data_IF_395244553137
#
_entry.id   IF_395244553137
#
_cell.length_a   1.000
_cell.length_b   1.000
_cell.length_c   1.000
_cell.angle_alpha   90.00
_cell.angle_beta   90.00
_cell.angle_gamma   90.00
#
_symmetry.space_group_name_H-M   'P 1'
#
loop_
_entity.id
_entity.type
_entity.pdbx_description
1 polymer ?
#
# COMPACT_ATOMS: atom_id res chain seq x y z
N UNK A 1 -18.85 8.56 28.30
CA UNK A 1 -20.27 9.93 28.53
C UNK A 1 -20.76 8.35 28.43
N UNK A 2 -22.12 7.61 29.39
CA UNK A 2 -22.22 7.10 28.74
C UNK A 2 -23.86 6.98 27.98
N UNK A 3 -24.11 6.30 27.32
CA UNK A 3 -24.90 6.60 26.16
C UNK A 3 -26.06 4.98 26.67
N UNK A 4 -27.03 5.34 27.74
CA UNK A 4 -28.34 5.03 27.55
C UNK A 4 -29.48 5.17 26.69
N UNK A 5 -29.60 4.13 25.69
CA UNK A 5 -30.79 3.39 24.86
C UNK A 5 -31.85 3.31 25.70
N UNK A 6 -33.10 3.55 25.37
CA UNK A 6 -34.35 3.75 25.64
C UNK A 6 -35.09 2.85 25.03
N UNK A 7 -34.89 1.67 25.75
CA UNK A 7 -36.04 0.01 24.97
C UNK A 7 -37.36 0.40 25.79
N UNK A 8 -38.05 0.57 24.54
CA UNK A 8 -39.39 0.44 24.44
C UNK A 8 -40.02 -1.11 23.57
N UNK A 9 -40.58 -1.60 24.82
CA UNK A 9 -41.26 -3.27 24.58
C UNK A 9 -41.81 -2.96 23.50
N UNK A 10 -41.48 -4.10 22.11
CA UNK A 10 -42.02 -5.11 21.28
C UNK A 10 -42.21 -6.43 21.64
N UNK A 11 -43.48 -7.00 21.63
CA UNK A 11 -43.70 -8.77 21.40
C UNK A 11 -42.56 -9.51 20.61
N UNK A 12 -42.88 -10.53 21.29
CA UNK A 12 -41.77 -11.86 20.80
C UNK A 12 -42.09 -11.85 18.96
N UNK A 13 -41.15 -11.14 18.48
CA UNK A 13 -40.41 -11.85 16.83
C UNK A 13 -39.43 -12.36 16.65
N UNK A 14 -39.76 -13.45 15.96
CA UNK A 14 -38.98 -14.69 16.15
C UNK A 14 -37.21 -13.23 16.08
N UNK A 15 -36.03 -14.35 16.55
CA UNK A 15 -34.47 -14.19 16.61
C UNK A 15 -34.04 -13.97 15.41
N UNK A 16 -34.87 -14.93 14.07
CA UNK A 16 -33.53 -15.23 12.94
C UNK A 16 -32.91 -14.10 12.65
N UNK A 17 -33.83 -12.68 12.46
CA UNK A 17 -33.21 -11.25 11.70
C UNK A 17 -31.89 -10.94 12.50
N UNK A 18 -31.39 -11.21 13.78
CA UNK A 18 -31.01 -10.42 14.90
C UNK A 18 -29.52 -11.82 14.69
N UNK A 19 -29.65 -12.81 14.48
CA UNK A 19 -28.76 -14.17 14.43
C UNK A 19 -28.05 -14.17 13.35
N UNK A 20 -28.51 -13.69 11.84
CA UNK A 20 -28.21 -13.16 10.50
C UNK A 20 -27.47 -12.40 10.63
N UNK A 21 -27.38 -11.29 11.47
CA UNK A 21 -27.08 -10.15 11.79
C UNK A 21 -25.57 -10.46 11.65
N UNK A 22 -25.54 -11.12 13.46
CA UNK A 22 -24.25 -10.94 13.78
C UNK A 22 -23.18 -12.32 13.10
N UNK A 23 -24.08 -13.45 12.13
CA UNK A 23 -23.50 -14.15 11.50
C UNK A 23 -22.87 -13.37 10.66
N UNK A 24 -23.27 -12.56 9.85
CA UNK A 24 -22.10 -11.89 9.06
C UNK A 24 -21.28 -10.82 9.12
N UNK A 25 -21.46 -10.23 10.89
CA UNK A 25 -20.29 -9.55 11.11
C UNK A 25 -19.21 -10.42 11.55
N UNK A 26 -19.20 -11.26 11.97
CA UNK A 26 -18.49 -12.12 11.75
C UNK A 26 -17.40 -13.00 10.99
N UNK A 27 -18.52 -13.09 10.04
CA UNK A 27 -17.70 -13.58 9.03
C UNK A 27 -16.66 -12.48 8.20
N UNK A 28 -17.59 -10.99 7.86
CA UNK A 28 -16.86 -9.96 7.59
C UNK A 28 -15.46 -9.94 8.54
N UNK A 29 -15.49 -9.80 9.51
CA UNK A 29 -14.06 -9.84 10.32
C UNK A 29 -13.05 -11.18 10.78
N UNK A 30 -13.48 -11.91 9.88
CA UNK A 30 -12.98 -13.24 9.63
C UNK A 30 -11.98 -13.41 8.52
N UNK A 31 -12.55 -12.72 7.30
CA UNK A 31 -12.19 -12.24 6.34
C UNK A 31 -10.98 -10.99 6.15
N UNK A 32 -11.74 -9.58 6.49
CA UNK A 32 -10.66 -8.98 7.32
C UNK A 32 -9.04 -9.39 7.66
N UNK A 33 -9.70 -10.28 8.92
CA UNK A 33 -8.35 -10.84 9.75
C UNK A 33 -7.46 -12.25 8.69
N UNK A 34 -8.07 -12.38 8.12
CA UNK A 34 -7.47 -12.92 7.26
C UNK A 34 -6.59 -12.72 5.83
N UNK A 35 -6.91 -11.24 5.21
CA UNK A 35 -6.32 -10.42 4.55
C UNK A 35 -4.99 -10.11 5.24
N UNK A 36 -5.21 -9.87 7.00
CA UNK A 36 -4.14 -9.33 7.44
C UNK A 36 -2.74 -10.33 7.86
N UNK A 37 -3.30 -11.81 8.07
CA UNK A 37 -2.63 -12.78 8.02
C UNK A 37 -2.16 -12.56 6.96
N UNK A 38 -2.62 -12.73 5.78
CA UNK A 38 -1.52 -13.33 4.66
C UNK A 38 -0.24 -12.14 4.07
N UNK A 39 -1.61 -10.61 4.58
CA UNK A 39 -0.20 -9.80 4.04
C UNK A 39 1.00 -9.69 4.68
N UNK A 40 0.61 -9.46 6.36
CA UNK A 40 1.54 -9.43 7.33
C UNK A 40 2.61 -10.64 7.46
N UNK A 41 1.70 -11.89 6.93
CA UNK A 41 2.55 -13.07 6.70
C UNK A 41 3.77 -12.63 5.44
N UNK A 42 3.44 -12.54 4.31
CA UNK A 42 4.37 -11.89 3.51
C UNK A 42 5.45 -11.06 3.82
N UNK A 43 4.81 -10.13 4.44
CA UNK A 43 5.72 -8.75 5.13
C UNK A 43 6.64 -9.60 6.19
N UNK A 44 6.50 -10.57 6.98
CA UNK A 44 7.79 -11.00 7.39
C UNK A 44 8.07 -11.73 6.75
N UNK A 45 7.95 -12.73 6.18
CA UNK A 45 9.03 -13.59 5.39
C UNK A 45 10.06 -12.31 4.56
N UNK A 46 9.68 -11.59 3.70
CA UNK A 46 10.24 -10.56 2.89
C UNK A 46 10.90 -10.08 3.83
N UNK A 47 10.57 -9.00 4.85
CA UNK A 47 11.19 -8.42 5.47
C UNK A 47 12.58 -8.83 6.20
N UNK A 48 12.52 -9.81 6.54
CA UNK A 48 13.61 -10.98 7.32
C UNK A 48 14.87 -10.82 6.50
N UNK A 49 14.97 -11.04 4.69
CA UNK A 49 15.52 -10.89 3.65
C UNK A 49 16.48 -9.11 3.93
N UNK A 50 15.45 -8.64 4.60
CA UNK A 50 16.09 -7.15 3.89
C UNK A 50 17.39 -6.93 5.03
N UNK A 51 17.33 -7.25 6.24
CA UNK A 51 18.72 -7.17 6.91
C UNK A 51 20.04 -7.65 6.58
N UNK A 52 19.76 -9.06 5.47
CA UNK A 52 20.62 -9.40 4.77
C UNK A 52 21.14 -9.27 3.53
N UNK A 53 20.35 -8.01 2.90
CA UNK A 53 20.82 -6.95 1.40
C UNK A 53 21.52 -5.60 2.57
N UNK A 54 20.94 -5.22 3.47
CA UNK A 54 21.71 -4.01 4.17
C UNK A 54 23.07 -4.43 4.72
N UNK A 55 23.49 -5.78 4.85
CA UNK A 55 24.77 -6.90 5.56
C UNK A 55 25.22 -6.78 4.31
N UNK A 56 25.12 -6.87 3.07
CA UNK A 56 25.49 -7.24 1.88
C UNK A 56 26.11 -5.63 1.26
N UNK A 57 24.83 -4.38 0.97
CA UNK A 57 25.94 -3.45 1.04
C UNK A 57 27.05 -2.57 2.17
N UNK A 58 26.80 -2.71 3.15
CA UNK A 58 28.03 -2.91 4.02
C UNK A 58 29.32 -4.00 3.88
N UNK A 59 29.18 -4.84 2.61
CA UNK A 59 30.49 -5.52 2.59
C UNK A 59 30.25 -6.88 3.02
N UNK A 60 29.63 -7.32 3.88
CA UNK A 60 29.33 -8.44 5.12
C UNK A 60 28.05 -9.38 3.85
N UNK A 61 29.06 -10.37 3.62
CA UNK A 61 27.90 -11.24 2.95
C UNK A 61 27.57 -12.75 3.97
N UNK A 62 26.13 -12.42 4.25
CA UNK A 62 25.72 -13.66 4.98
C UNK A 62 24.96 -14.77 4.32
N UNK A 63 24.88 -14.49 3.15
CA UNK A 63 24.12 -15.53 1.74
C UNK A 63 24.75 -17.07 1.68
N UNK A 64 25.68 -17.13 1.94
CA UNK A 64 26.22 -18.47 1.83
C UNK A 64 26.27 -19.05 3.39
N UNK A 65 25.87 -18.39 4.71
CA UNK A 65 25.04 -19.52 5.90
C UNK A 65 23.71 -19.68 5.80
N UNK A 66 23.12 -19.27 4.90
CA UNK A 66 21.55 -19.51 4.59
C UNK A 66 21.18 -20.44 3.33
N UNK A 67 22.34 -21.35 2.88
CA UNK A 67 22.27 -22.41 2.43
C UNK A 67 21.53 -23.87 2.69
N UNK A 68 20.64 -24.30 2.17
CA UNK A 68 20.01 -24.37 0.58
C UNK A 68 18.86 -23.31 0.99
N UNK A 69 18.55 -22.45 1.96
CA UNK A 69 17.11 -21.76 2.10
C UNK A 69 16.83 -20.60 0.88
N UNK A 70 18.40 -20.08 0.72
CA UNK A 70 18.60 -18.76 -0.02
C UNK A 70 20.11 -19.45 -0.79
N UNK A 71 19.42 -19.63 -2.15
CA UNK A 71 20.49 -19.65 -3.21
C UNK A 71 21.87 -18.69 -3.62
N UNK A 72 21.26 -17.70 -3.54
CA UNK A 72 21.43 -16.06 -4.03
C UNK A 72 21.06 -15.08 -3.66
N UNK A 73 21.93 -13.91 -3.54
CA UNK A 73 21.43 -12.71 -3.38
C UNK A 73 20.05 -12.25 -3.97
N UNK A 74 20.11 -12.44 -5.34
CA UNK A 74 19.11 -11.64 -6.49
C UNK A 74 17.73 -12.66 -6.22
N UNK A 75 17.79 -14.50 -5.95
CA UNK A 75 16.63 -15.25 -5.29
C UNK A 75 15.59 -14.17 -3.59
N UNK A 76 16.92 -13.92 -3.30
CA UNK A 76 16.14 -13.40 -1.66
C UNK A 76 15.91 -11.72 -2.22
N UNK A 77 16.11 -11.30 -2.92
CA UNK A 77 16.19 -9.89 -4.04
C UNK A 77 14.81 -9.54 -4.57
N UNK A 78 14.84 -10.48 -5.50
CA UNK A 78 13.11 -11.16 -5.81
C UNK A 78 12.05 -11.41 -4.90
N UNK A 79 12.08 -12.49 -3.74
CA UNK A 79 11.58 -12.58 -2.69
C UNK A 79 10.97 -11.75 -2.00
N UNK A 80 12.21 -10.99 -1.66
CA UNK A 80 11.84 -8.94 -0.72
C UNK A 80 10.64 -8.52 -1.31
N UNK A 81 11.50 -8.39 -2.66
CA UNK A 81 10.49 -7.06 -3.70
C UNK A 81 8.90 -7.67 -4.38
N UNK A 82 9.02 -8.85 -4.59
CA UNK A 82 7.84 -9.55 -4.75
C UNK A 82 6.89 -9.78 -3.03
N UNK A 83 7.24 -10.13 -2.46
CA UNK A 83 6.09 -10.46 -0.97
C UNK A 83 6.04 -8.92 -0.51
N UNK A 84 6.81 -8.06 -0.42
CA UNK A 84 6.79 -6.81 0.39
C UNK A 84 5.90 -5.72 -0.38
N UNK A 85 6.30 -5.89 -1.47
CA UNK A 85 5.53 -4.59 -2.70
C UNK A 85 4.23 -4.93 -3.05
N UNK A 86 4.37 -6.56 -3.70
CA UNK A 86 2.89 -6.77 -4.14
C UNK A 86 2.16 -8.16 -3.55
N UNK A 87 2.46 -8.66 -2.66
CA UNK A 87 1.86 -9.71 -1.37
C UNK A 87 1.10 -9.06 -0.58
N UNK A 88 2.35 -8.21 0.30
CA UNK A 88 2.13 -7.71 1.30
C UNK A 88 0.64 -6.44 1.39
N UNK A 89 1.12 -6.17 0.68
CA UNK A 89 0.37 -4.41 0.39
C UNK A 89 -0.47 -4.58 -0.44
N UNK A 90 -0.87 -5.52 -1.30
CA UNK A 90 -2.68 -5.77 -2.06
C UNK A 90 -2.83 -6.77 -1.20
N UNK A 91 -3.01 -7.45 -0.42
CA UNK A 91 -3.71 -8.36 0.63
C UNK A 91 -4.11 -7.14 1.40
N UNK A 92 -3.31 -6.29 2.21
CA UNK A 92 -3.85 -5.34 3.67
C UNK A 92 -4.60 -4.60 2.79
N UNK A 93 -4.47 -4.11 1.35
CA UNK A 93 -4.98 -2.83 0.98
C UNK A 93 -6.56 -3.70 0.42
N UNK A 94 -6.20 -4.49 -0.23
CA UNK A 94 -7.69 -5.35 -0.78
C UNK A 94 -8.84 -5.22 0.48
N UNK A 95 -7.75 -6.01 1.71
CA UNK A 95 -9.17 -6.12 2.89
C UNK A 95 -9.76 -5.18 3.23
N UNK A 96 -8.59 -3.67 3.48
CA UNK A 96 -8.79 -2.57 4.35
C UNK A 96 -10.10 -2.08 3.02
N UNK A 97 -9.87 -1.49 1.94
CA UNK A 97 -10.96 -1.47 0.84
C UNK A 97 -11.69 -2.12 1.01
N UNK A 98 -12.76 -3.18 1.61
CA UNK A 98 -13.58 -3.43 1.53
C UNK A 98 -14.28 -2.94 3.31
N UNK A 99 -13.22 -3.29 3.96
CA UNK A 99 -13.66 -3.62 5.60
C UNK A 99 -14.53 -2.15 5.91
N UNK A 100 -13.48 -1.06 5.41
CA UNK A 100 -13.53 0.43 6.05
C UNK A 100 -15.43 0.89 5.69
N UNK A 101 -15.15 1.01 4.40
CA UNK A 101 -16.64 1.41 3.72
C UNK A 101 -17.83 0.52 4.23
N UNK A 102 -17.37 -0.78 4.47
CA UNK A 102 -18.38 -1.48 4.72
C UNK A 102 -19.26 -1.39 6.38
N UNK A 103 -18.13 -1.12 7.37
CA UNK A 103 -18.50 0.24 8.59
C UNK A 103 -18.46 1.12 8.39
N UNK A 104 -18.20 1.97 7.58
CA UNK A 104 -18.75 3.56 7.41
C UNK A 104 -19.97 3.54 7.03
N UNK A 105 -20.82 2.72 6.13
CA UNK A 105 -21.99 2.69 5.24
C UNK A 105 -23.07 1.91 6.38
N UNK A 106 -22.49 0.69 7.15
CA UNK A 106 -23.34 -0.06 7.73
C UNK A 106 -23.69 -0.91 7.04
N UNK A 107 -23.50 -1.36 5.49
CA UNK A 107 -23.81 -2.35 4.70
C UNK A 107 -22.57 -3.69 4.53
N UNK A 108 -23.14 -4.77 4.67
CA UNK A 108 -22.61 -6.34 4.77
C UNK A 108 -22.21 -6.35 2.82
N UNK A 109 -20.40 -6.63 3.13
CA UNK A 109 -20.03 -6.41 1.54
C UNK A 109 -20.52 -7.91 1.15
N UNK A 110 -20.33 -7.79 -0.58
CA UNK A 110 -20.27 -9.23 -1.17
C UNK A 110 -19.47 -10.42 -0.35
N UNK A 111 -19.59 -11.19 0.34
CA UNK A 111 -18.45 -11.98 0.79
C UNK A 111 -18.16 -13.30 0.18
N UNK A 112 -19.26 -13.29 -0.62
CA UNK A 112 -18.70 -14.93 -2.34
C UNK A 112 -18.05 -13.76 -2.86
N UNK A 113 -18.18 -12.84 -3.27
CA UNK A 113 -16.78 -12.26 -4.03
C UNK A 113 -15.37 -11.85 -3.46
N UNK A 114 -15.67 -11.15 -2.13
CA UNK A 114 -14.71 -10.96 -1.65
C UNK A 114 -14.00 -12.16 -1.19
N UNK A 115 -14.37 -13.49 -0.59
CA UNK A 115 -13.44 -14.93 -1.04
C UNK A 115 -12.66 -15.29 -2.07
N UNK A 116 -13.40 -15.09 -3.11
CA UNK A 116 -12.67 -15.03 -4.74
C UNK A 116 -11.60 -14.30 -4.91
N UNK A 117 -11.89 -13.06 -4.76
CA UNK A 117 -10.50 -11.81 -4.30
C UNK A 117 -9.51 -13.13 -3.54
N UNK A 118 -9.75 -13.41 -2.33
CA UNK A 118 -8.52 -13.85 -1.48
C UNK A 118 -8.00 -15.37 -2.19
N UNK A 119 -9.34 -15.74 -2.43
CA UNK A 119 -8.58 -17.39 -3.23
C UNK A 119 -7.65 -16.69 -4.77
N UNK A 120 -8.32 -16.37 -5.47
CA UNK A 120 -6.99 -15.88 -6.47
C UNK A 120 -6.00 -15.31 -6.15
N UNK A 121 -6.05 -14.50 -5.20
CA UNK A 121 -4.43 -13.57 -4.78
C UNK A 121 -3.92 -14.59 -3.99
N UNK A 122 -4.28 -15.97 -3.19
CA UNK A 122 -3.73 -16.64 -1.95
C UNK A 122 -3.25 -18.10 -3.26
N UNK A 123 -3.54 -18.31 -4.09
CA UNK A 123 -3.05 -19.18 -5.39
C UNK A 123 -2.07 -18.40 -6.06
N UNK A 124 -2.34 -17.36 -6.73
CA UNK A 124 -1.24 -16.60 -7.07
C UNK A 124 -0.03 -16.81 -5.92
N UNK A 125 -0.52 -15.94 -5.24
CA UNK A 125 0.93 -16.19 -4.03
C UNK A 125 1.36 -17.53 -3.71
N UNK A 126 0.81 -18.64 -3.82
CA UNK A 126 1.65 -19.62 -3.63
C UNK A 126 2.28 -20.27 -5.07
N UNK A 127 1.94 -19.68 -5.59
CA UNK A 127 2.65 -20.13 -7.69
C UNK A 127 4.01 -18.72 -6.98
N UNK A 128 4.05 -17.69 -7.10
CA UNK A 128 5.08 -17.12 -6.96
C UNK A 128 5.80 -17.47 -5.51
N UNK A 129 5.44 -18.21 -4.53
CA UNK A 129 6.27 -18.95 -3.70
C UNK A 129 7.09 -19.91 -3.75
N UNK A 130 6.20 -20.63 -4.86
CA UNK A 130 6.99 -22.09 -5.91
C UNK A 130 8.14 -21.74 -6.45
N UNK A 131 7.54 -20.65 -7.28
CA UNK A 131 8.92 -20.64 -8.50
C UNK A 131 10.04 -20.00 -7.89
N UNK A 132 9.81 -18.84 -6.52
CA UNK A 132 10.88 -18.12 -5.91
C UNK A 132 11.87 -19.20 -5.21
N UNK A 133 11.20 -19.78 -4.76
CA UNK A 133 11.89 -20.63 -3.46
C UNK A 133 12.22 -21.88 -4.08
N UNK A 134 12.15 -22.08 -5.24
CA UNK A 134 12.46 -23.90 -6.37
C UNK A 134 13.71 -22.64 -7.19
N UNK A 135 13.92 -21.34 -7.24
CA UNK A 135 15.07 -20.38 -7.73
C UNK A 135 14.51 -20.66 -9.28
N UNK A 136 13.78 -20.91 -9.38
CA UNK A 136 13.42 -20.71 -11.39
C UNK A 136 13.01 -19.14 -11.60
N UNK A 137 12.82 -18.83 -10.57
CA UNK A 137 12.71 -17.08 -11.07
C UNK A 137 13.36 -16.09 -10.18
N UNK A 138 14.43 -15.91 -10.54
CA UNK A 138 15.29 -14.78 -10.08
C UNK A 138 15.64 -13.84 -10.35
N UNK A 139 14.51 -13.25 -11.34
CA UNK A 139 14.35 -12.19 -12.07
C UNK A 139 13.47 -10.70 -11.42
N UNK A 140 14.04 -10.80 -10.32
CA UNK A 140 13.48 -9.55 -9.43
C UNK A 140 12.26 -9.10 -9.15
N UNK A 141 10.95 -8.02 -8.68
CA UNK A 141 10.01 -7.80 -8.77
C UNK A 141 9.93 -6.72 -10.05
N UNK A 142 10.47 -6.42 -11.18
CA UNK A 142 10.68 -6.07 -12.13
C UNK A 142 10.05 -6.73 -13.64
N UNK A 143 10.52 -8.28 -12.98
CA UNK A 143 10.53 -8.97 -14.39
C UNK A 143 10.91 -9.20 -15.83
N UNK A 144 11.46 -8.09 -15.87
CA UNK A 144 11.75 -7.43 -17.42
C UNK A 144 12.62 -8.49 -18.21
N UNK A 145 12.27 -8.77 -19.76
CA UNK A 145 12.73 -9.90 -20.23
C UNK A 145 13.85 -9.08 -20.95
N UNK A 146 14.86 -9.50 -21.26
CA UNK A 146 14.39 -11.02 -21.69
C UNK A 146 14.78 -11.87 -20.82
N UNK A 147 14.96 -11.28 -18.85
CA UNK A 147 15.03 -12.39 -17.99
C UNK A 147 13.92 -13.42 -17.57
N UNK A 148 13.94 -14.28 -18.21
CA UNK A 148 13.01 -15.18 -17.98
C UNK A 148 12.75 -15.99 -17.04
N UNK A 149 11.38 -16.05 -16.31
CA UNK A 149 11.23 -17.30 -15.10
C UNK A 149 10.00 -18.23 -15.32
N UNK A 150 10.27 -18.59 -14.57
CA UNK A 150 9.24 -19.78 -14.77
C UNK A 150 7.66 -19.51 -14.85
N UNK A 151 6.91 -20.19 -15.58
CA UNK A 151 5.54 -19.73 -16.34
C UNK A 151 4.74 -19.76 -14.38
N UNK A 152 5.20 -20.32 -13.78
CA UNK A 152 4.18 -20.16 -12.60
C UNK A 152 3.95 -19.11 -11.46
N UNK A 153 5.50 -18.20 -12.18
CA UNK A 153 5.72 -16.96 -11.87
C UNK A 153 5.27 -15.95 -12.16
N UNK A 154 4.37 -15.78 -13.81
CA UNK A 154 4.07 -15.05 -14.40
C UNK A 154 2.50 -15.00 -14.15
N UNK A 155 2.14 -16.70 -14.10
CA UNK A 155 0.74 -16.94 -13.88
C UNK A 155 0.21 -16.62 -12.04
N UNK A 156 1.44 -16.67 -11.39
CA UNK A 156 0.93 -16.25 -9.79
C UNK A 156 0.92 -14.14 -9.90
N UNK A 157 1.48 -13.59 -10.73
CA UNK A 157 1.37 -12.13 -11.01
C UNK A 157 0.17 -11.82 -11.34
N UNK A 158 -0.06 -12.26 -12.58
CA UNK A 158 -1.44 -12.90 -13.00
C UNK A 158 -2.94 -12.75 -12.27
N UNK A 159 -2.55 -14.06 -11.41
CA UNK A 159 -4.03 -14.20 -10.50
C UNK A 159 -3.94 -13.16 -9.57
N UNK A 160 -2.68 -13.00 -8.89
CA UNK A 160 -2.75 -11.76 -8.26
C UNK A 160 -2.62 -10.20 -8.24
N UNK A 161 -2.85 -9.88 -9.80
CA UNK A 161 -3.01 -8.60 -10.23
C UNK A 161 -5.04 -8.56 -10.69
N UNK A 162 -5.62 -9.90 -11.05
CA UNK A 162 -7.05 -10.13 -10.91
C UNK A 162 -7.80 -10.24 -9.54
N UNK A 163 -7.05 -11.01 -8.97
CA UNK A 163 -7.89 -10.93 -7.65
C UNK A 163 -7.74 -9.23 -6.67
N UNK A 164 -6.70 -8.51 -7.10
CA UNK A 164 -6.95 -7.31 -6.56
C UNK A 164 -7.42 -6.57 -6.93
N UNK A 165 -8.25 -6.46 -8.19
CA UNK A 165 -9.55 -5.70 -8.88
C UNK A 165 -10.67 -5.76 -8.07
N UNK A 166 -11.23 -6.97 -8.02
CA UNK A 166 -12.48 -7.54 -6.95
C UNK A 166 -13.08 -6.79 -5.81
N UNK A 167 -12.02 -6.20 -5.27
CA UNK A 167 -12.32 -4.99 -4.42
C UNK A 167 -14.18 -4.12 -4.95
N UNK A 168 -13.44 -3.46 -5.96
CA UNK A 168 -14.17 -2.59 -7.10
C UNK A 168 -15.72 -2.70 -7.03
N UNK A 169 -16.25 -3.80 -8.04
CA UNK A 169 -17.42 -3.97 -7.71
C UNK A 169 -18.13 -4.85 -6.30
N UNK A 170 -17.74 -4.96 -5.37
CA UNK A 170 -18.04 -5.32 -4.14
C UNK A 170 -17.84 -4.08 -3.61
N UNK A 171 -17.64 -2.79 -3.49
CA UNK A 171 -17.68 -1.33 -3.39
C UNK A 171 -18.81 -0.43 -3.93
N UNK A 172 -18.96 -0.97 -5.00
CA UNK A 172 -19.39 -0.03 -6.23
C UNK A 172 -21.27 -0.95 -5.52
N UNK A 173 -21.36 -2.22 -5.47
CA UNK A 173 -22.52 -2.79 -4.85
C UNK A 173 -22.89 -2.04 -3.04
N UNK A 174 -22.43 -2.37 -2.70
CA UNK A 174 -22.17 -1.41 -1.13
C UNK A 174 -22.72 0.02 -1.43
N UNK A 175 -22.30 0.94 -1.86
CA UNK A 175 -22.36 1.77 -2.69
C UNK A 175 -24.00 2.41 -2.90
N UNK A 176 -23.93 1.44 -3.75
CA UNK A 176 -25.32 1.45 -4.52
C UNK A 176 -26.30 1.13 -3.33
N UNK A 177 -26.33 0.47 -2.54
CA UNK A 177 -26.93 -0.24 -1.90
C UNK A 177 -27.48 0.80 -0.73
N UNK A 178 -26.51 1.39 -0.24
CA UNK A 178 -26.00 2.73 0.61
C UNK A 178 -27.15 3.92 0.47
N UNK A 179 -27.08 4.08 -0.74
CA UNK A 179 -27.37 5.45 -2.04
C UNK A 179 -28.63 5.30 -2.42
N UNK A 180 -29.48 3.58 -2.24
CA UNK A 180 -30.96 3.29 -2.59
C UNK A 180 -31.87 3.81 -1.17
N UNK A 181 -31.09 3.26 0.00
CA UNK A 181 -31.52 3.89 1.17
C UNK A 181 -31.70 5.51 1.73
N UNK A 182 -30.46 6.30 1.18
CA UNK A 182 -29.91 7.71 0.81
C UNK A 182 -29.83 8.18 0.01
N UNK A 183 -31.23 8.47 -0.80
CA UNK A 183 -31.07 9.17 -1.84
C UNK A 183 -30.42 11.20 -1.61
N UNK A 184 -29.98 11.52 -2.53
CA UNK A 184 -29.21 12.93 -2.37
C UNK A 184 -27.72 13.02 -1.28
N UNK A 185 -27.74 11.98 -0.90
CA UNK A 185 -26.43 12.09 0.36
C UNK A 185 -25.27 11.72 -0.41
N UNK A 186 -24.67 12.48 0.00
CA UNK A 186 -23.03 12.47 -0.61
C UNK A 186 -22.58 11.33 -0.27
N UNK A 187 -21.35 10.86 -1.11
CA UNK A 187 -21.32 9.20 -0.34
C UNK A 187 -20.15 9.52 0.52
N UNK A 188 -20.25 8.75 2.10
CA UNK A 188 -19.37 8.65 2.55
C UNK A 188 -18.12 8.79 2.66
N UNK A 189 -16.84 9.55 3.50
CA UNK A 189 -15.28 10.21 2.89
C UNK A 189 -14.85 8.69 2.67
N UNK A 190 -14.70 7.87 3.90
CA UNK A 190 -13.83 6.42 3.58
C UNK A 190 -14.10 5.84 2.57
N UNK A 191 -15.45 5.57 1.71
CA UNK A 191 -16.43 5.21 1.03
C UNK A 191 -15.68 5.60 -0.58
N UNK A 192 -15.85 7.04 -0.08
CA UNK A 192 -15.05 7.85 -1.33
C UNK A 192 -14.30 7.70 -1.53
N UNK A 193 -13.43 7.62 -1.05
CA UNK A 193 -11.81 7.70 -0.87
C UNK A 193 -11.51 6.19 -1.49
N UNK A 194 -11.83 4.79 -1.01
CA UNK A 194 -11.74 3.73 -1.56
C UNK A 194 -12.25 3.01 -2.96
N UNK A 195 -13.63 3.80 -3.27
CA UNK A 195 -14.03 3.72 -4.36
C UNK A 195 -12.54 4.26 -5.65
N UNK A 196 -12.58 5.71 -5.25
CA UNK A 196 -11.98 6.63 -5.95
C UNK A 196 -10.57 5.63 -6.17
N UNK A 197 -9.92 4.84 -4.95
CA UNK A 197 -8.68 4.09 -5.19
C UNK A 197 -9.24 2.78 -6.26
N UNK A 198 -9.87 2.25 -5.70
CA UNK A 198 -9.93 0.93 -6.76
C UNK A 198 -10.62 1.35 -7.93
N UNK A 199 -11.21 2.56 -8.64
CA UNK A 199 -11.02 3.08 -9.72
C UNK A 199 -9.95 3.53 -10.45
N UNK A 200 -9.27 4.11 -9.63
CA UNK A 200 -7.40 4.43 -10.41
C UNK A 200 -6.92 3.11 -10.65
N UNK A 201 -7.16 1.82 -9.64
CA UNK A 201 -6.20 0.40 -9.35
C UNK A 201 -6.81 -0.03 -10.76
N UNK A 202 -8.10 -0.21 -11.06
CA UNK A 202 -8.39 -1.33 -12.37
C UNK A 202 -7.85 -0.56 -13.47
N UNK A 203 -7.94 0.88 -13.73
CA UNK A 203 -7.42 1.52 -14.72
C UNK A 203 -6.02 1.47 -15.08
N UNK A 204 -5.40 1.11 -13.89
CA UNK A 204 -3.93 0.84 -13.97
C UNK A 204 -3.24 -0.65 -14.14
N UNK A 205 -4.38 -1.14 -13.48
CA UNK A 205 -4.08 -2.37 -13.78
C UNK A 205 -4.00 -3.43 -15.13
N UNK A 206 -4.41 -2.53 -16.04
CA UNK A 206 -4.78 -2.77 -17.19
C UNK A 206 -3.40 -3.09 -18.22
N UNK A 207 -2.82 -2.40 -17.85
CA UNK A 207 -1.49 -2.53 -17.85
C UNK A 207 -0.22 -3.67 -17.58
N UNK A 208 -0.41 -4.14 -16.51
CA UNK A 208 -0.06 -5.06 -15.75
C UNK A 208 -0.61 -6.30 -16.98
N UNK A 209 -2.24 -6.45 -16.68
CA UNK A 209 -2.72 -7.30 -17.49
C UNK A 209 -2.43 -7.53 -18.37
N UNK A 210 -2.04 -6.74 -19.80
CA UNK A 210 -1.86 -6.52 -21.18
C UNK A 210 -0.46 -7.12 -21.06
N UNK A 211 0.39 -6.70 -20.27
CA UNK A 211 2.06 -6.99 -20.04
C UNK A 211 1.89 -8.86 -20.08
N UNK A 212 1.33 -9.31 -19.09
CA UNK A 212 1.18 -10.53 -18.51
C UNK A 212 0.41 -11.40 -18.92
N UNK A 213 -0.79 -10.96 -20.15
CA UNK A 213 -1.82 -11.91 -20.51
C UNK A 213 -1.15 -12.24 -21.96
N UNK A 214 -0.71 -10.51 -22.61
CA UNK A 214 -0.01 -11.09 -23.85
C UNK A 214 0.87 -11.38 -24.57
N UNK A 215 1.64 -11.25 -23.16
CA UNK A 215 3.30 -11.09 -23.14
C UNK A 215 3.81 -12.11 -22.40
N UNK A 216 3.78 -11.64 -20.86
CA UNK A 216 4.66 -13.16 -20.37
C UNK A 216 4.38 -13.86 -20.50
N UNK A 217 2.79 -14.43 -20.10
CA UNK A 217 2.35 -15.61 -19.64
C UNK A 217 2.30 -16.73 -21.15
N UNK A 218 1.67 -15.99 -22.18
CA UNK A 218 2.55 -16.91 -23.48
C UNK A 218 3.95 -17.31 -23.95
N UNK A 219 4.70 -16.00 -23.42
CA UNK A 219 5.85 -16.40 -23.32
C UNK A 219 6.35 -17.41 -22.75
N UNK A 220 6.54 -17.37 -21.71
CA UNK A 220 6.52 -18.01 -20.63
C UNK A 220 5.90 -19.88 -20.90
N UNK A 221 5.23 -20.09 -21.52
CA UNK A 221 5.21 -21.38 -21.94
C UNK A 221 5.20 -21.51 -23.24
N UNK A 222 5.97 -20.90 -23.91
CA UNK A 222 6.64 -21.00 -25.40
C UNK A 222 5.38 -20.73 -26.39
N UNK A 223 4.41 -20.06 -26.47
CA UNK A 223 3.40 -19.42 -27.27
C UNK A 223 4.19 -18.77 -28.60
N UNK A 224 5.01 -17.81 -27.74
CA UNK A 224 5.80 -16.73 -28.74
C UNK A 224 7.35 -16.75 -28.28
N UNK A 225 7.95 -16.90 -29.28
CA UNK A 225 8.99 -16.93 -29.15
C UNK A 225 10.48 -15.76 -28.35
N UNK A 226 9.55 -14.47 -28.73
CA UNK A 226 10.31 -13.59 -27.98
C UNK A 226 9.31 -12.25 -27.68
N UNK A 227 9.48 -11.75 -26.40
CA UNK A 227 8.95 -10.43 -26.08
C UNK A 227 9.92 -8.96 -25.61
N UNK A 228 9.34 -7.87 -27.06
CA UNK A 228 10.03 -6.67 -27.22
C UNK A 228 10.48 -6.33 -25.92
N UNK A 229 11.51 -5.71 -25.08
CA UNK A 229 11.41 -5.43 -23.84
C UNK A 229 11.38 -4.15 -23.75
N UNK A 230 11.47 -2.98 -24.48
CA UNK A 230 10.60 -1.28 -24.20
C UNK A 230 8.76 -1.76 -24.42
N UNK A 231 8.36 -2.17 -25.31
CA UNK A 231 7.08 -2.34 -25.17
C UNK A 231 6.08 -2.85 -24.19
N UNK A 232 7.26 -4.08 -23.10
CA UNK A 232 7.15 -4.61 -21.80
C UNK A 232 7.00 -3.66 -20.67
N UNK A 233 8.41 -3.34 -21.00
CA UNK A 233 8.71 -2.20 -19.71
C UNK A 233 7.83 -0.72 -19.98
N UNK A 234 7.07 -0.37 -20.93
CA UNK A 234 6.12 0.57 -20.60
C UNK A 234 4.78 -0.24 -20.41
N UNK A 235 4.22 -1.56 -21.06
CA UNK A 235 3.23 -1.61 -20.17
C UNK A 235 3.29 -1.98 -18.54
N UNK A 236 4.67 -2.44 -18.05
CA UNK A 236 4.62 -2.66 -16.43
C UNK A 236 4.50 -1.37 -16.21
N UNK A 237 5.23 -0.14 -16.87
CA UNK A 237 5.12 1.32 -15.76
C UNK A 237 3.92 2.07 -16.19
N UNK A 238 2.97 1.34 -17.44
CA UNK A 238 1.67 2.24 -16.90
C UNK A 238 1.03 1.87 -15.94
N UNK A 239 1.41 0.38 -15.29
CA UNK A 239 0.80 0.25 -14.10
C UNK A 239 1.66 0.68 -12.66
N UNK A 240 2.96 0.50 -12.96
CA UNK A 240 3.94 0.46 -12.07
C UNK A 240 4.56 1.52 -11.12
N UNK A 241 3.52 3.04 -12.02
CA UNK A 241 3.64 3.76 -11.14
C UNK A 241 2.08 3.82 -10.44
N UNK A 242 1.04 3.92 -11.08
CA UNK A 242 0.20 4.10 -10.05
C UNK A 242 0.24 3.03 -9.20
N UNK A 243 0.56 2.11 -9.01
CA UNK A 243 1.01 0.74 -8.01
C UNK A 243 1.23 1.40 -6.63
N UNK A 244 1.92 2.36 -6.25
CA UNK A 244 2.40 3.05 -5.42
C UNK A 244 1.85 3.88 -4.94
N UNK A 245 0.91 4.36 -5.46
CA UNK A 245 -0.54 4.57 -5.14
C UNK A 245 -1.15 4.00 -4.66
N UNK A 246 -1.61 2.96 -5.24
CA UNK A 246 -2.23 1.75 -4.80
C UNK A 246 -2.03 1.80 -2.98
N UNK A 247 -0.73 1.14 -3.26
CA UNK A 247 -0.19 1.24 -1.68
C UNK A 247 -0.24 2.22 -0.86
N UNK A 248 -0.57 3.46 -1.20
CA UNK A 248 -0.09 4.36 -0.23
C UNK A 248 -1.69 5.00 -0.06
N UNK A 249 -2.53 5.14 -0.99
CA UNK A 249 -4.06 5.31 -0.87
C UNK A 249 -4.61 4.57 0.38
N UNK A 250 -4.44 3.85 0.86
CA UNK A 250 -5.33 3.31 1.82
C UNK A 250 -4.76 3.69 3.28
N UNK A 251 -3.36 4.25 3.36
CA UNK A 251 -2.56 5.06 4.87
C UNK A 251 -3.18 6.22 4.08
N UNK A 252 -3.50 7.03 3.54
CA UNK A 252 -3.85 7.99 3.48
C UNK A 252 -5.39 8.44 3.91
N UNK A 253 -6.44 7.04 3.34
CA UNK A 253 -7.49 6.74 4.20
C UNK A 253 -7.72 6.62 5.66
N UNK A 254 -6.76 6.14 6.47
CA UNK A 254 -6.36 6.13 7.70
C UNK A 254 -6.10 7.40 8.09
N UNK A 255 -5.42 8.02 7.48
CA UNK A 255 -4.73 9.49 7.94
C UNK A 255 -5.89 10.74 8.04
N UNK A 256 -6.72 10.46 6.90
CA UNK A 256 -8.10 11.26 6.75
C UNK A 256 -9.23 11.11 7.18
N UNK A 257 -9.62 9.64 7.32
CA UNK A 257 -10.87 9.02 7.91
C UNK A 257 -10.39 8.70 9.61
N UNK A 258 -9.61 8.58 9.84
CA UNK A 258 -9.35 7.58 11.64
C UNK A 258 -8.08 8.21 12.33
N UNK A 259 -6.78 8.96 11.64
CA UNK A 259 -5.99 9.04 12.76
C UNK A 259 -6.19 10.20 12.92
N UNK A 260 -6.54 11.44 12.56
CA UNK A 260 -7.25 12.87 13.41
C UNK A 260 -8.29 12.50 14.68
N UNK A 261 -9.27 11.43 14.63
CA UNK A 261 -9.86 11.34 15.68
C UNK A 261 -8.87 10.94 16.47
N UNK A 262 -8.28 9.36 16.42
CA UNK A 262 -7.29 8.84 17.24
C UNK A 262 -6.38 9.72 18.09
N UNK A 263 -6.10 11.10 17.26
CA UNK A 263 -5.33 11.74 17.82
C UNK A 263 -6.13 12.39 19.06
N UNK A 264 -7.31 12.67 19.15
CA UNK A 264 -8.31 13.59 19.74
C UNK A 264 -8.74 14.60 19.27
N UNK A 265 -8.94 14.71 17.86
CA UNK A 265 -9.31 15.89 17.28
C UNK A 265 -10.43 15.48 16.48
N UNK A 266 -10.62 16.44 15.03
CA UNK A 266 -10.83 15.59 13.76
C UNK A 266 -10.20 16.43 12.68
N UNK A 267 -10.81 15.63 11.93
CA UNK A 267 -10.47 16.47 10.44
C UNK A 267 -10.35 17.79 9.85
N UNK A 268 -9.90 18.70 9.43
CA UNK A 268 -10.08 19.82 9.58
C UNK A 268 -11.01 20.18 8.05
N UNK A 269 -10.80 19.25 7.07
CA UNK A 269 -11.42 19.81 5.83
C UNK A 269 -11.61 18.11 4.83
N UNK A 270 -13.03 18.36 5.08
CA UNK A 270 -13.78 16.86 4.11
C UNK A 270 -13.62 16.98 2.66
N UNK A 271 -13.82 18.35 2.33
CA UNK A 271 -13.74 18.83 0.54
C UNK A 271 -11.91 18.19 0.15
N UNK A 272 -11.15 18.79 1.07
CA UNK A 272 -9.45 18.43 0.21
C UNK A 272 -9.43 17.26 0.43
N UNK A 273 -9.70 16.66 1.09
CA UNK A 273 -9.28 14.64 1.59
C UNK A 273 -9.79 14.38 0.03
N UNK A 274 -11.12 14.83 -0.07
CA UNK A 274 -12.03 14.58 -1.28
C UNK A 274 -11.21 14.78 -2.68
N UNK A 275 -10.99 16.05 -2.60
CA UNK A 275 -9.90 16.67 -3.39
C UNK A 275 -8.72 16.11 -3.97
N UNK A 276 -7.87 15.75 -2.97
CA UNK A 276 -6.73 14.84 -2.73
C UNK A 276 -6.80 13.55 -3.47
N UNK A 277 -7.81 12.80 -3.26
CA UNK A 277 -8.08 11.84 -3.86
C UNK A 277 -8.54 11.77 -5.46
N UNK A 278 -9.23 12.77 -5.56
CA UNK A 278 -9.52 12.96 -7.02
C UNK A 278 -8.42 13.42 -7.70
N UNK A 279 -7.51 13.98 -7.17
CA UNK A 279 -5.98 14.21 -8.24
C UNK A 279 -5.14 13.29 -8.17
N UNK A 280 -4.95 12.50 -6.96
CA UNK A 280 -4.43 11.22 -7.18
C UNK A 280 -4.63 10.08 -8.15
N UNK A 281 -6.50 10.02 -8.48
CA UNK A 281 -6.69 9.28 -9.63
C UNK A 281 -6.49 9.71 -10.78
N UNK A 282 -6.46 10.82 -11.49
CA UNK A 282 -6.26 11.58 -12.33
C UNK A 282 -4.47 11.73 -12.64
N UNK A 283 -3.62 12.20 -11.86
CA UNK A 283 -2.00 12.33 -11.92
C UNK A 283 -1.74 11.07 -11.80
N UNK A 284 -2.39 10.28 -10.98
CA UNK A 284 -1.32 8.60 -11.00
C UNK A 284 -1.04 8.05 -11.92
N UNK A 285 -2.14 8.18 -13.08
CA UNK A 285 -2.08 7.40 -14.42
C UNK A 285 -0.97 7.38 -15.17
N UNK A 286 -1.60 8.73 -16.20
CA UNK A 286 -0.36 9.21 -17.32
C UNK A 286 1.14 9.58 -17.33
N UNK A 287 1.85 9.03 -15.75
CA UNK A 287 2.88 9.35 -15.84
C UNK A 287 3.72 8.28 -15.36
N UNK A 288 3.68 6.91 -15.67
CA UNK A 288 4.59 5.84 -15.73
C UNK A 288 6.35 5.86 -16.37
N UNK A 289 5.76 6.75 -17.73
CA UNK A 289 7.34 6.37 -18.27
C UNK A 289 8.22 7.95 -17.72
N UNK A 290 8.27 8.06 -16.55
CA UNK A 290 9.10 8.79 -15.88
C UNK A 290 10.53 7.41 -15.19
N UNK A 291 10.06 6.54 -15.26
CA UNK A 291 10.59 5.48 -15.07
C UNK A 291 11.50 4.93 -16.07
N UNK A 292 11.56 5.56 -17.30
CA UNK A 292 11.91 5.46 -18.58
C UNK A 292 12.71 6.66 -19.24
N UNK A 293 12.78 7.54 -18.06
CA UNK A 293 13.97 8.68 -18.92
C UNK A 293 14.97 8.25 -18.95
N UNK A 294 15.88 6.97 -18.75
CA UNK A 294 17.00 6.22 -19.49
C UNK A 294 16.90 5.45 -20.73
N UNK A 295 15.43 5.47 -20.90
CA UNK A 295 14.84 4.25 -21.69
C UNK A 295 15.14 4.82 -23.63
N UNK A 296 15.67 4.07 -24.68
CA UNK A 296 15.67 4.80 -25.83
C UNK A 296 14.11 4.64 -26.30
N UNK A 297 13.96 5.38 -27.62
CA UNK A 297 13.05 5.60 -28.47
C UNK A 297 11.83 6.21 -28.00
N UNK A 298 11.93 7.17 -26.48
CA UNK A 298 11.23 8.33 -26.01
C UNK A 298 11.85 9.55 -26.51
N UNK A 299 11.13 10.83 -26.82
CA UNK A 299 11.62 11.98 -27.65
C UNK A 299 11.67 12.79 -26.68
N UNK A 300 12.51 13.65 -26.40
CA UNK A 300 13.21 14.58 -25.93
C UNK A 300 11.89 15.54 -25.17
N UNK A 301 11.17 15.97 -25.87
CA UNK A 301 9.76 16.54 -25.99
C UNK A 301 8.54 15.72 -24.96
N UNK A 302 8.51 13.98 -25.05
CA UNK A 302 8.05 13.58 -24.22
C UNK A 302 8.20 13.81 -22.99
N UNK A 303 9.91 13.29 -22.86
CA UNK A 303 9.97 13.50 -21.22
C UNK A 303 10.13 14.91 -20.90
N UNK A 304 9.81 15.80 -21.31
CA UNK A 304 9.43 16.98 -20.50
C UNK A 304 8.35 16.81 -20.15
N UNK A 305 7.29 16.55 -21.05
CA UNK A 305 5.70 16.25 -20.91
C UNK A 305 5.28 15.47 -19.86
N UNK A 306 6.42 14.38 -19.50
CA UNK A 306 6.19 13.46 -18.00
C UNK A 306 6.82 14.23 -16.99
N UNK A 307 7.97 15.23 -17.11
CA UNK A 307 7.90 15.61 -15.66
C UNK A 307 7.14 16.96 -15.41
N UNK A 308 6.74 17.09 -16.55
CA UNK A 308 5.14 18.09 -15.75
C UNK A 308 4.33 17.28 -15.26
N UNK A 309 3.56 16.49 -15.61
CA UNK A 309 2.89 15.79 -15.82
C UNK A 309 3.18 14.80 -14.31
N UNK A 310 4.37 14.20 -13.94
CA UNK A 310 4.95 13.53 -13.10
C UNK A 310 4.67 14.90 -11.78
N UNK A 311 5.53 16.01 -11.86
CA UNK A 311 5.29 16.87 -10.57
C UNK A 311 3.71 17.19 -10.36
N UNK A 312 3.35 17.17 -11.43
CA UNK A 312 1.61 17.19 -10.76
C UNK A 312 0.81 16.27 -9.84
N UNK A 313 1.67 15.37 -9.60
CA UNK A 313 1.41 14.02 -8.57
C UNK A 313 1.99 14.78 -6.88
N UNK A 314 2.80 15.66 -7.22
CA UNK A 314 3.30 16.16 -5.81
C UNK A 314 2.13 16.89 -5.00
N UNK A 315 1.59 17.82 -5.96
CA UNK A 315 0.09 18.29 -5.58
C UNK A 315 -1.34 17.86 -4.73
N UNK A 316 -1.19 16.56 -4.76
CA UNK A 316 -2.40 15.88 -3.88
C UNK A 316 -1.81 15.91 -2.47
N UNK A 317 -0.22 15.33 -2.67
CA UNK A 317 0.66 14.90 -1.55
C UNK A 317 1.15 16.29 -0.58
N UNK A 318 1.31 17.70 -1.20
CA UNK A 318 1.44 18.71 -0.40
C UNK A 318 0.25 18.96 0.56
N UNK A 319 -1.09 18.75 -0.19
CA UNK A 319 -2.26 19.31 0.11
C UNK A 319 -2.61 17.86 1.47
N UNK A 320 -2.25 17.34 1.45
CA UNK A 320 -2.30 15.62 2.29
C UNK A 320 -1.36 16.54 3.20
N UNK A 321 -0.01 16.67 3.30
CA UNK A 321 0.99 17.24 4.23
C UNK A 321 0.24 18.63 4.70
N UNK A 322 -0.47 19.36 4.31
CA UNK A 322 -0.59 20.81 4.92
C UNK A 322 -2.31 20.51 5.85
N UNK A 323 -3.17 19.66 4.92
CA UNK A 323 -4.32 19.29 5.65
C UNK A 323 -4.10 18.06 6.49
N UNK A 324 -3.60 17.10 7.06
CA UNK A 324 -3.29 16.10 8.14
C UNK A 324 -2.39 17.21 9.39
N UNK A 325 -1.43 18.16 8.98
CA UNK A 325 -0.69 18.82 9.79
C UNK A 325 -1.54 19.56 10.23
N UNK A 326 -2.42 20.35 9.96
CA UNK A 326 -3.28 21.41 11.10
C UNK A 326 -4.68 20.69 11.52
N UNK A 327 -4.73 19.31 10.87
CA UNK A 327 -5.77 18.04 11.72
C UNK A 327 -4.83 17.95 12.71
N UNK A 328 -3.62 17.46 12.78
CA UNK A 328 -3.00 17.07 14.18
C UNK A 328 -2.30 18.28 15.20
N UNK A 329 -2.45 19.54 14.49
CA UNK A 329 -2.04 20.56 15.76
C UNK A 329 -3.79 20.98 16.07
N UNK A 330 -4.45 21.04 15.49
CA UNK A 330 -5.92 21.05 16.01
C UNK A 330 -6.02 20.24 17.16
N UNK A 331 -5.59 18.77 17.17
CA UNK A 331 -5.80 17.85 17.60
C UNK A 331 -4.89 18.11 18.93
N UNK A 332 -3.50 18.77 18.82
CA UNK A 332 -2.71 18.77 19.78
C UNK A 332 -3.12 20.25 20.38
N UNK A 333 -4.00 21.20 20.39
CA UNK A 333 -4.12 22.24 20.56
C UNK A 333 -5.47 22.03 21.34
N UNK A 334 -6.40 21.04 20.94
CA UNK A 334 -7.04 20.76 22.07
C UNK A 334 -6.93 19.58 23.22
N UNK A 335 -6.00 19.10 23.33
CA UNK A 335 -5.08 18.51 24.81
C UNK A 335 -3.74 19.56 25.25
N UNK A 336 -4.37 20.78 25.09
CA UNK A 336 -3.45 21.35 26.07
C UNK A 336 -2.32 22.25 25.41
N UNK A 337 -1.64 21.63 23.90
CA UNK A 337 -0.44 22.31 23.43
C UNK A 337 -0.43 23.48 23.15
N UNK A 338 0.32 24.57 23.50
CA UNK A 338 0.34 25.64 23.55
C UNK A 338 1.64 26.15 22.13
N UNK A 339 2.17 27.19 22.00
CA UNK A 339 2.88 28.35 21.27
C UNK A 339 3.08 27.23 19.83
N UNK A 340 4.35 27.22 19.63
CA UNK A 340 4.73 26.78 17.66
C UNK A 340 4.79 25.28 17.94
N UNK A 341 5.23 24.70 18.84
CA UNK A 341 5.55 23.14 19.12
C UNK A 341 4.85 22.62 19.86
N UNK A 342 3.98 22.70 21.15
CA UNK A 342 3.83 22.54 22.39
C UNK A 342 2.54 21.55 22.12
N UNK A 343 1.75 21.94 20.48
CA UNK A 343 0.95 21.01 20.16
C UNK A 343 0.99 19.23 19.44
N UNK A 344 2.09 19.46 18.81
CA UNK A 344 3.24 18.36 18.92
C UNK A 344 3.83 17.54 19.71
N UNK A 345 3.78 18.17 21.03
CA UNK A 345 4.22 17.15 22.11
C UNK A 345 3.36 16.82 22.55
N UNK A 346 2.00 17.43 22.59
CA UNK A 346 0.60 17.11 23.54
C UNK A 346 0.00 15.84 22.49
N UNK A 347 0.43 15.77 21.77
CA UNK A 347 -0.12 14.59 20.57
C UNK A 347 -0.35 13.31 21.79
N UNK A 348 -1.03 11.89 21.10
CA UNK A 348 -0.76 11.27 22.20
C UNK A 348 0.07 10.24 21.28
N UNK A 349 1.25 10.40 21.71
CA UNK A 349 2.57 9.77 22.03
C UNK A 349 2.59 8.45 22.39
N UNK A 350 1.62 8.17 23.51
CA UNK A 350 1.71 6.69 23.81
C UNK A 350 0.39 5.86 24.03
N UNK A 351 -0.12 6.52 22.06
CA UNK A 351 -0.60 5.79 21.94
C UNK A 351 0.00 4.99 20.75
N UNK A 352 0.30 3.40 20.64
CA UNK A 352 1.04 2.98 19.63
C UNK A 352 0.38 3.47 17.74
N UNK A 353 -0.92 3.32 17.76
CA UNK A 353 -1.12 3.48 16.47
C UNK A 353 -0.97 5.44 15.75
N UNK A 354 -1.44 6.10 16.98
CA UNK A 354 -1.25 7.66 16.79
C UNK A 354 0.11 7.61 16.31
N UNK A 355 1.37 7.16 17.14
CA UNK A 355 2.38 7.39 17.33
C UNK A 355 3.14 6.86 15.63
N UNK A 356 3.08 5.56 15.59
CA UNK A 356 3.25 5.27 14.28
C UNK A 356 3.10 5.29 13.05
N UNK A 357 1.38 5.95 13.08
CA UNK A 357 1.12 7.16 11.51
C UNK A 357 2.16 8.38 11.87
N UNK A 358 2.13 9.11 12.34
CA UNK A 358 2.61 10.65 12.63
C UNK A 358 4.50 10.20 12.78
N UNK A 359 4.74 9.32 13.05
CA UNK A 359 6.27 8.58 12.43
C UNK A 359 6.30 8.62 10.68
N UNK A 360 5.33 7.61 10.53
CA UNK A 360 4.99 7.28 8.76
C UNK A 360 4.85 8.82 8.32
N UNK A 361 4.04 9.63 8.37
CA UNK A 361 3.73 11.28 7.95
C UNK A 361 5.16 11.84 8.39
N UNK A 362 5.79 12.06 8.64
CA UNK A 362 7.23 12.91 9.11
C UNK A 362 8.23 12.17 8.16
N UNK A 363 8.15 10.65 8.12
CA UNK A 363 8.86 10.07 6.96
C UNK A 363 8.67 10.70 5.22
N UNK A 364 8.01 10.70 5.46
CA UNK A 364 7.28 11.03 3.81
C UNK A 364 8.07 11.86 3.34
N UNK A 365 7.94 12.96 4.39
CA UNK A 365 8.63 14.81 3.90
C UNK A 365 9.75 14.01 3.01
N UNK A 366 10.59 12.87 3.45
CA UNK A 366 11.81 12.99 2.93
C UNK A 366 11.67 11.76 1.78
N UNK A 367 10.66 11.13 1.72
CA UNK A 367 9.93 10.52 0.82
C UNK A 367 9.59 11.26 -0.53
N UNK A 368 8.97 12.53 -0.34
CA UNK A 368 8.27 13.49 -1.44
C UNK A 368 9.20 14.17 -1.98
N UNK A 369 10.48 14.79 -0.74
CA UNK A 369 11.83 15.57 -1.58
C UNK A 369 12.70 14.41 -2.53
N UNK A 370 12.77 13.37 -1.84
CA UNK A 370 13.50 12.63 -2.79
C UNK A 370 13.10 11.63 -4.17
N UNK A 371 11.40 11.92 -4.24
CA UNK A 371 10.52 11.84 -5.32
C UNK A 371 10.55 12.52 -6.56
N UNK A 372 10.87 13.84 -5.64
CA UNK A 372 11.05 14.87 -6.78
C UNK A 372 12.10 15.24 -7.83
N UNK A 373 13.62 14.83 -6.87
CA UNK A 373 14.54 14.78 -7.54
C UNK A 373 14.20 13.47 -8.04
N UNK A 374 13.71 12.05 -8.52
CA UNK A 374 13.67 11.40 -9.27
C UNK A 374 12.86 11.42 -10.31
N UNK A 375 11.68 12.50 -10.01
CA UNK A 375 10.89 13.37 -11.08
C UNK A 375 10.91 13.80 -12.20
N UNK A 376 12.67 14.01 -11.88
CA UNK A 376 13.10 15.59 -12.69
C UNK A 376 14.38 14.92 -13.52
N UNK A 377 13.83 14.58 -14.59
CA UNK A 377 14.59 13.94 -15.72
C UNK A 377 16.09 14.04 -15.59
N UNK A 378 16.99 15.45 -15.80
CA UNK A 378 18.13 15.34 -15.47
C UNK A 378 19.03 15.13 -13.86
N UNK A 379 17.68 15.38 -13.30
CA UNK A 379 18.36 15.12 -12.08
C UNK A 379 17.83 12.97 -11.90
N UNK A 380 17.08 12.34 -11.99
CA UNK A 380 17.01 11.14 -12.69
C UNK A 380 18.71 10.30 -13.03
N UNK A 381 19.00 11.22 -14.29
CA UNK A 381 20.06 10.36 -14.71
C UNK A 381 21.35 10.59 -13.54
N UNK A 382 21.61 11.49 -12.59
CA UNK A 382 22.48 11.55 -11.38
C UNK A 382 22.71 10.04 -10.42
N UNK A 383 20.86 9.68 -9.88
CA UNK A 383 20.49 9.04 -9.40
C UNK A 383 19.99 7.22 -9.62
N UNK A 384 19.75 7.31 -11.25
CA UNK A 384 18.88 6.08 -12.28
C UNK A 384 19.72 4.83 -11.23
N UNK A 385 18.91 3.82 -11.01
CA UNK A 385 19.60 2.59 -10.97
C UNK A 385 20.90 2.75 -10.08
N UNK A 386 20.74 3.38 -8.85
CA UNK A 386 22.11 3.50 -7.92
C UNK A 386 20.80 3.38 -6.66
N UNK A 387 21.40 2.82 -5.49
CA UNK A 387 20.67 2.71 -4.54
C UNK A 387 20.14 4.08 -3.44
N UNK A 388 20.35 5.37 -4.30
CA UNK A 388 19.19 6.27 -3.63
C UNK A 388 17.77 6.05 -3.97
N UNK A 389 17.38 5.26 -4.88
CA UNK A 389 16.24 5.10 -5.58
C UNK A 389 15.26 3.99 -4.48
N UNK A 390 16.78 3.15 -4.40
CA UNK A 390 16.00 1.91 -2.97
C UNK A 390 15.90 2.50 -1.55
N UNK A 391 16.66 3.88 -1.07
CA UNK A 391 16.40 4.73 -0.25
C UNK A 391 15.32 5.54 -0.37
N UNK A 392 15.14 5.88 -1.38
CA UNK A 392 13.29 6.76 -1.41
C UNK A 392 12.50 5.70 -1.44
N UNK A 393 12.71 4.36 -1.74
CA UNK A 393 11.35 4.25 -1.65
C UNK A 393 10.95 2.97 -0.32
N UNK A 394 12.03 3.31 0.15
CA UNK A 394 11.66 2.76 1.84
C UNK A 394 11.73 3.91 2.78
N UNK A 395 11.74 4.80 2.42
CA UNK A 395 11.15 5.95 3.36
C UNK A 395 9.50 6.36 2.41
N UNK A 396 9.41 5.64 1.72
CA UNK A 396 8.20 6.10 0.96
C UNK A 396 6.97 4.89 1.19
N UNK A 397 7.43 3.35 0.79
CA UNK A 397 6.53 2.03 0.64
C UNK A 397 6.99 1.32 2.41
N UNK A 398 8.32 1.34 2.24
CA UNK A 398 8.97 0.74 3.45
C UNK A 398 8.21 1.32 4.58
N UNK A 399 8.45 2.40 4.87
CA UNK A 399 8.08 3.44 6.08
C UNK A 399 6.34 4.02 6.22
N UNK A 400 6.25 4.75 5.02
CA UNK A 400 4.88 4.87 5.52
C UNK A 400 3.66 4.36 5.10
N UNK A 401 3.79 3.28 3.74
CA UNK A 401 2.51 2.52 3.80
C UNK A 401 2.55 0.85 5.17
N UNK A 402 4.14 0.89 5.16
CA UNK A 402 4.26 -0.56 5.82
C UNK A 402 4.10 0.17 7.42
N UNK A 403 4.50 1.65 8.06
CA UNK A 403 4.20 1.88 9.11
C UNK A 403 3.11 1.88 9.89
N UNK A 404 1.90 2.33 8.50
CA UNK A 404 0.80 2.88 8.75
C UNK A 404 -0.33 1.36 8.84
N UNK A 405 0.32 0.76 8.14
CA UNK A 405 -0.36 -0.45 8.51
C UNK A 405 -0.53 -1.37 9.80
N UNK A 406 0.76 -1.48 9.28
CA UNK A 406 1.32 -1.62 11.06
C UNK A 406 0.06 -0.70 12.57
N UNK A 407 0.24 0.38 12.54
CA UNK A 407 -0.60 1.33 13.32
C UNK A 407 -1.86 0.71 13.10
N UNK A 408 -2.60 0.86 12.25
CA UNK A 408 -3.80 -0.20 11.61
C UNK A 408 -4.11 -1.34 12.80
N UNK A 409 -3.13 -1.96 12.41
CA UNK A 409 -2.86 -3.47 13.50
C UNK A 409 -2.96 -3.61 14.94
N UNK A 410 -2.54 -2.20 15.34
CA UNK A 410 -2.34 -1.84 16.70
C UNK A 410 -4.06 -1.58 17.38
N UNK A 411 -4.67 -1.23 16.36
CA UNK A 411 -6.24 -1.15 17.32
C UNK A 411 -7.32 -2.31 16.34
N UNK A 412 -6.82 -2.69 15.38
CA UNK A 412 -7.61 -3.46 14.15
C UNK A 412 -7.35 -4.76 14.94
N UNK A 413 -6.51 -5.29 15.36
CA UNK A 413 -6.27 -6.57 15.24
C UNK A 413 -7.26 -6.97 16.22
N UNK A 414 -7.25 -6.47 17.91
CA UNK A 414 -7.58 -6.21 18.82
C UNK A 414 -9.40 -5.92 18.76
N UNK A 415 -9.80 -5.36 17.64
CA UNK A 415 -11.01 -4.77 17.25
C UNK A 415 -11.64 -6.17 16.94
N UNK A 416 -10.73 -7.10 15.61
CA UNK A 416 -11.24 -8.26 14.94
C UNK A 416 -11.51 -9.36 15.39
N UNK A 417 -10.64 -9.37 16.89
CA UNK A 417 -10.73 -10.75 17.41
C UNK A 417 -11.00 -10.60 18.71
N UNK A 418 -11.47 -9.41 19.40
CA UNK A 418 -10.99 -9.15 20.62
C UNK A 418 -10.80 -8.88 21.62
N UNK A 419 -9.55 -9.61 21.03
CA UNK A 419 -8.01 -10.29 22.13
C UNK A 419 -7.19 -8.35 22.44
N UNK A 420 -7.10 -8.09 23.67
CA UNK A 420 -6.06 -6.82 23.50
C UNK A 420 -4.74 -7.03 22.81
N UNK A 421 -3.70 -6.18 22.94
CA UNK A 421 -2.64 -5.94 22.38
C UNK A 421 -1.99 -6.67 23.59
N UNK A 422 -1.01 -7.61 23.46
CA UNK A 422 0.06 -8.29 24.27
C UNK A 422 0.98 -7.11 25.33
N UNK A 423 0.98 -6.40 24.67
CA UNK A 423 2.27 -5.02 25.07
C UNK A 423 1.67 -3.99 24.66
N UNK A 424 1.64 -2.82 24.87
CA UNK A 424 1.57 -1.41 23.95
C UNK A 424 2.86 -0.76 24.46
N UNK A 425 3.68 -1.51 25.07
CA UNK A 425 4.78 -0.91 24.74
C UNK A 425 6.39 -1.52 24.16
N UNK A 426 5.34 -2.49 23.82
CA UNK A 426 6.48 -3.25 22.75
C UNK A 426 6.03 -2.94 21.32
N UNK A 427 4.62 -2.22 21.11
CA UNK A 427 3.97 -1.90 20.12
C UNK A 427 4.69 -0.73 19.63
N UNK A 428 4.73 -0.01 20.76
CA UNK A 428 5.37 1.85 20.34
C UNK A 428 7.27 1.38 20.38
N UNK A 429 7.57 0.39 21.11
CA UNK A 429 9.54 -0.07 20.75
C UNK A 429 9.32 -0.08 19.11
N UNK A 430 8.26 -1.12 18.65
CA UNK A 430 8.38 -1.53 17.48
C UNK A 430 7.96 -0.62 16.65
N UNK A 431 7.40 0.73 16.65
CA UNK A 431 6.94 1.69 16.05
C UNK A 431 8.11 2.88 15.78
N UNK A 432 8.88 3.27 16.95
CA UNK A 432 10.08 3.56 16.64
C UNK A 432 11.22 3.07 16.53
N UNK A 433 11.39 1.87 16.39
CA UNK A 433 12.97 1.41 16.12
C UNK A 433 12.80 0.95 14.13
N UNK A 434 11.43 1.07 13.82
CA UNK A 434 11.39 0.91 12.40
C UNK A 434 11.01 2.20 12.30
N UNK A 435 10.79 3.28 12.58
CA UNK A 435 11.01 4.27 12.01
C UNK A 435 12.85 5.26 12.07
N UNK A 436 13.12 4.35 13.18
CA UNK A 436 14.65 5.22 13.74
C UNK A 436 15.50 4.21 12.50
N UNK A 437 15.19 3.19 11.91
CA UNK A 437 15.98 1.96 11.46
C UNK A 437 16.02 2.03 9.80
N UNK A 438 14.42 2.80 9.61
CA UNK A 438 14.47 3.39 8.44
C UNK A 438 14.29 4.70 7.66
N UNK A 439 14.99 5.30 8.53
CA UNK A 439 15.72 6.77 8.65
C UNK A 439 17.30 6.27 8.21
N UNK A 440 17.83 5.60 9.17
CA UNK A 440 19.50 5.49 9.04
C UNK A 440 19.81 4.59 8.09
N UNK A 441 18.71 4.10 7.85
CA UNK A 441 18.89 3.23 6.32
C UNK A 441 18.70 3.39 5.39
N UNK A 442 18.01 4.72 4.97
CA UNK A 442 17.61 5.65 3.71
C UNK A 442 18.74 6.45 3.47
N UNK A 443 19.06 7.57 4.35
CA UNK A 443 19.67 8.20 4.78
C UNK A 443 21.62 7.93 4.26
N UNK A 444 21.96 6.38 4.57
CA UNK A 444 22.75 5.27 4.11
C UNK A 444 23.07 5.32 2.78
N UNK A 445 21.62 4.80 2.18
CA UNK A 445 21.49 4.20 0.56
C UNK A 445 21.50 5.46 -0.16
N UNK A 446 20.85 6.80 0.09
CA UNK A 446 20.47 7.76 -0.58
C UNK A 446 22.13 8.25 -0.40
N UNK A 447 22.99 8.73 0.51
CA UNK A 447 24.48 8.69 0.04
C UNK A 447 25.15 7.94 -0.85
N UNK A 448 25.62 6.72 -0.31
CA UNK A 448 26.07 5.43 -1.19
C UNK A 448 25.33 5.96 -2.56
N UNK A 449 24.63 6.18 -3.29
CA UNK A 449 23.71 6.01 -4.86
C UNK A 449 23.79 7.38 -5.14
N UNK A 450 24.88 8.67 -4.30
CA UNK A 450 25.05 9.69 -4.75
C UNK A 450 26.16 9.61 -5.17
N UNK A 451 27.25 8.41 -5.00
CA UNK A 451 28.25 7.89 -5.28
C UNK A 451 28.74 6.63 -6.59
N UNK A 452 27.39 6.26 -6.71
CA UNK A 452 27.02 5.66 -8.04
C UNK A 452 27.37 4.51 -7.88
N UNK A 453 26.69 4.06 -6.22
CA UNK A 453 26.39 2.51 -5.92
C UNK A 453 25.22 2.21 -6.41
N UNK A 454 25.33 1.19 -7.45
CA UNK A 454 24.11 0.12 -7.48
C UNK A 454 22.98 -0.49 -6.98
#
# INVERSE_FOLDING_TARGET
MNIQVATQAAGPRADTGRDAGIGRDAAMRRMMLAFLVAGFGALLVGATIGPLQALNYAGINAYPSLRPLLQTYYQGLTIHGVLNGYVFTFFVTCGLLVYLPARELGVAPGLALWRVCFGLMAAGTACLLYAMFDNSSSVLWTFYPPLKGSPFFYFGMTLLTIGSTMPLPILLAMRATWKRARPGQVTPLVTYMSLVTMLMWVMAGIGALAELVLQLDPWSIGLIAAVDPIIDRTLFWLTGHPIVYFWLMPAYISWYGLLSRQAGGKLVSDPMARLTFALLMVFALPVGTHHQFADPGFSQVWRGILVVLTMSVAMPSLITAFTLGLSLEYAGRLRGGTGLFGWFRALPWGDPSVAAQVLAAVTFILGGATGIVNGSWQLDAIVHNTIFVPGHFHVTVGSVTAMTFMAITFWMVPHLTGRRLVSRRLALAAAWLWFAGMMLFAVGMQWAGLYGVP
#
